data_IF_165867991879
#
_entry.id   IF_165867991879
#
_cell.length_a   1.000
_cell.length_b   1.000
_cell.length_c   1.000
_cell.angle_alpha   90.00
_cell.angle_beta   90.00
_cell.angle_gamma   90.00
#
_symmetry.space_group_name_H-M   'P 1'
#
loop_
_entity.id
_entity.type
_entity.pdbx_description
1 polymer ?
#
# COMPACT_ATOMS: atom_id res chain seq x y z
N UNK A 1 -8.48 -12.11 -2.40
CA UNK A 1 -8.85 -12.86 -4.11
C UNK A 1 -10.31 -13.20 -4.44
N UNK A 2 -10.36 -12.49 -5.43
CA UNK A 2 -11.55 -12.70 -6.20
C UNK A 2 -11.93 -13.25 -6.73
N UNK A 3 -11.05 -14.66 -7.13
CA UNK A 3 -11.25 -16.17 -7.36
C UNK A 3 -11.84 -17.29 -7.08
N UNK A 4 -11.77 -16.73 -5.37
CA UNK A 4 -11.51 -17.77 -4.38
C UNK A 4 -9.86 -18.78 -4.58
N UNK A 5 -9.36 -17.99 -4.58
CA UNK A 5 -7.85 -18.93 -5.62
C UNK A 5 -6.42 -18.06 -4.99
N UNK A 6 -5.59 -18.32 -4.19
CA UNK A 6 -4.53 -17.56 -4.60
C UNK A 6 -3.78 -17.27 -5.90
N UNK A 7 -3.90 -15.87 -6.59
CA UNK A 7 -2.62 -15.78 -7.15
C UNK A 7 -1.02 -16.27 -7.29
N UNK A 8 -0.66 -16.68 -6.02
CA UNK A 8 1.01 -16.69 -6.00
C UNK A 8 0.86 -18.26 -6.32
N UNK A 9 0.37 -18.71 -5.91
CA UNK A 9 0.14 -20.26 -5.50
C UNK A 9 -0.76 -21.06 -6.49
N UNK A 10 -1.93 -20.51 -6.28
CA UNK A 10 -2.98 -20.62 -6.73
C UNK A 10 -3.47 -22.15 -6.19
N UNK A 11 -3.71 -22.27 -4.67
CA UNK A 11 -4.38 -22.55 -3.77
C UNK A 11 -6.13 -21.82 -3.02
N UNK A 12 -7.03 -22.89 -3.15
CA UNK A 12 -8.13 -22.66 -2.30
C UNK A 12 -8.23 -22.03 -0.81
N UNK A 13 -7.49 -22.27 -0.51
CA UNK A 13 -7.20 -22.57 1.06
C UNK A 13 -7.00 -21.10 1.26
N UNK A 14 -7.80 -20.10 1.93
CA UNK A 14 -7.76 -18.42 2.03
C UNK A 14 -8.76 -18.49 3.16
N UNK A 15 -8.11 -17.80 4.39
CA UNK A 15 -8.25 -16.91 5.49
C UNK A 15 -8.88 -15.90 5.46
N UNK A 16 -9.86 -15.52 5.88
CA UNK A 16 -10.26 -14.09 5.96
C UNK A 16 -11.73 -13.92 6.02
N UNK A 17 -12.75 -12.42 5.74
CA UNK A 17 -12.08 -11.35 5.88
C UNK A 17 -11.63 -11.27 7.03
N UNK A 18 -10.26 -10.43 7.24
CA UNK A 18 -9.80 -10.02 9.00
C UNK A 18 -10.17 -8.54 8.39
N UNK A 19 -10.75 -8.34 9.78
CA UNK A 19 -10.29 -6.32 9.53
C UNK A 19 -9.31 -6.89 10.53
N UNK A 20 -8.07 -5.95 9.94
CA UNK A 20 -6.62 -5.74 10.17
C UNK A 20 -6.97 -4.58 11.20
N UNK A 21 -7.02 -5.38 12.69
CA UNK A 21 -6.95 -4.88 14.18
C UNK A 21 -5.07 -5.14 14.39
N UNK A 22 -4.68 -3.98 14.65
CA UNK A 22 -3.32 -3.26 15.30
C UNK A 22 -3.60 -3.04 16.63
N UNK A 23 -3.42 -3.93 17.34
CA UNK A 23 -3.43 -3.82 19.01
C UNK A 23 -4.77 -3.05 19.92
N UNK A 24 -4.78 -1.58 19.28
CA UNK A 24 -5.72 -0.78 19.70
C UNK A 24 -6.80 0.20 18.48
N UNK A 25 -6.22 -0.58 17.20
CA UNK A 25 -7.51 0.43 15.56
C UNK A 25 -6.91 -0.53 14.95
N UNK A 26 -7.70 0.00 13.39
CA UNK A 26 -7.55 -1.22 12.58
C UNK A 26 -6.12 -0.40 11.79
N UNK A 27 -5.79 -1.11 10.82
CA UNK A 27 -4.25 -0.79 9.59
C UNK A 27 -4.93 0.72 9.12
N UNK A 28 -4.24 1.37 9.86
CA UNK A 28 -3.87 2.71 9.13
C UNK A 28 -2.93 2.82 7.49
N UNK A 29 -3.92 2.70 6.56
CA UNK A 29 -2.94 2.90 5.53
C UNK A 29 -2.13 4.57 5.86
N UNK A 30 -0.92 4.76 5.15
CA UNK A 30 -0.22 5.98 5.89
C UNK A 30 -0.94 6.87 4.56
N UNK A 31 -2.18 7.61 4.56
CA UNK A 31 -2.25 8.52 3.54
C UNK A 31 -2.13 9.53 4.64
N UNK A 32 -0.95 10.34 4.28
CA UNK A 32 -0.82 12.06 4.90
C UNK A 32 -1.79 12.58 5.30
N UNK A 33 -2.77 12.49 6.65
CA UNK A 33 -3.48 12.84 6.72
C UNK A 33 -4.67 13.19 6.83
N UNK A 34 -4.91 11.31 6.19
CA UNK A 34 -6.29 10.93 6.10
C UNK A 34 -6.38 9.84 6.90
N UNK A 35 -7.35 9.82 8.44
CA UNK A 35 -7.86 9.30 8.72
C UNK A 35 -9.05 8.78 8.17
N UNK A 36 -9.51 7.52 7.01
CA UNK A 36 -11.04 6.54 7.09
C UNK A 36 -10.16 5.58 5.79
N UNK A 37 -10.11 4.38 6.20
CA UNK A 37 -10.58 3.30 5.23
C UNK A 37 -10.58 1.89 6.69
N UNK A 38 -11.34 1.37 6.09
CA UNK A 38 -11.29 -0.15 6.90
C UNK A 38 -10.72 -1.23 5.78
N UNK A 39 -9.72 -1.43 6.24
CA UNK A 39 -8.73 -2.47 5.21
C UNK A 39 -9.52 -3.88 5.65
N UNK A 40 -9.10 -4.43 4.70
CA UNK A 40 -9.92 -5.83 4.79
C UNK A 40 -8.83 -6.95 4.21
N UNK A 41 -8.20 -7.63 4.87
CA UNK A 41 -7.51 -8.91 4.63
C UNK A 41 -7.70 -9.96 4.00
N UNK A 42 -7.36 -10.76 2.94
CA UNK A 42 -7.58 -12.37 2.15
C UNK A 42 -6.01 -12.63 2.57
N UNK A 43 -5.78 -13.57 3.33
CA UNK A 43 -4.36 -14.33 3.14
C UNK A 43 -4.53 -16.15 2.95
N UNK A 44 -3.30 -16.25 1.93
CA UNK A 44 -3.81 -17.59 1.79
C UNK A 44 -3.11 -18.23 3.04
N UNK A 45 -3.27 -19.26 3.31
CA UNK A 45 -2.76 -20.08 4.27
C UNK A 45 -1.46 -21.15 3.85
N UNK A 46 -1.29 -21.15 2.61
CA UNK A 46 -0.26 -22.00 2.25
C UNK A 46 0.89 -21.14 2.01
N UNK A 47 0.67 -19.94 1.80
CA UNK A 47 1.96 -19.16 1.14
C UNK A 47 1.56 -18.11 1.41
N UNK A 48 0.86 -17.04 2.29
CA UNK A 48 1.07 -15.80 3.21
C UNK A 48 1.58 -14.99 2.21
N UNK A 49 0.12 -15.14 1.03
CA UNK A 49 0.02 -13.81 0.47
C UNK A 49 -1.02 -13.31 0.93
N UNK A 50 -0.92 -12.28 0.86
CA UNK A 50 -2.22 -10.99 1.01
C UNK A 50 -2.60 -10.26 0.73
N UNK A 51 -3.96 -10.02 0.60
CA UNK A 51 -4.17 -9.10 -0.77
C UNK A 51 -5.13 -8.03 0.49
N UNK A 52 -5.00 -6.84 -0.03
CA UNK A 52 -5.96 -6.00 0.82
C UNK A 52 -6.96 -5.16 0.16
N UNK A 53 -8.18 -5.24 1.05
CA UNK A 53 -9.36 -4.27 0.01
C UNK A 53 -9.40 -3.18 0.60
N UNK A 54 -9.70 -2.22 0.23
CA UNK A 54 -10.19 -1.03 0.48
C UNK A 54 -12.27 -0.86 0.29
N UNK A 55 -12.64 -0.53 1.13
CA UNK A 55 -13.87 -0.20 1.23
C UNK A 55 -14.10 1.08 0.18
N UNK A 56 -15.45 1.78 -0.20
CA UNK A 56 -15.71 2.60 -1.40
C UNK A 56 -14.96 3.98 -0.96
N UNK A 57 -15.52 4.35 0.18
CA UNK A 57 -14.81 5.40 1.08
C UNK A 57 -13.10 5.95 0.79
N UNK A 58 -12.60 4.29 1.26
CA UNK A 58 -10.96 3.97 1.41
C UNK A 58 -10.53 4.33 -0.17
N UNK A 59 -11.47 4.28 -0.99
CA UNK A 59 -10.90 3.66 -2.42
C UNK A 59 -10.98 4.90 -3.03
N UNK A 60 -11.99 6.04 -2.44
CA UNK A 60 -11.86 7.32 -3.20
C UNK A 60 -10.61 8.51 -2.31
N UNK A 61 -10.55 8.12 -0.82
CA UNK A 61 -9.64 8.59 -0.41
C UNK A 61 -8.07 8.13 -1.15
N UNK A 62 -7.81 6.91 -1.85
CA UNK A 62 -7.14 6.60 -2.05
C UNK A 62 -6.56 7.26 -3.59
N UNK A 63 -7.56 7.44 -4.24
CA UNK A 63 -7.54 7.89 -5.77
C UNK A 63 -7.73 9.64 -5.23
N UNK A 64 -8.05 10.43 -4.57
CA UNK A 64 -7.23 11.37 -4.16
C UNK A 64 -6.43 11.90 -3.50
N UNK A 65 -5.53 11.15 -2.67
CA UNK A 65 -4.77 11.68 -2.02
C UNK A 65 -3.56 10.14 -1.73
N UNK A 66 -4.06 9.28 -2.51
CA UNK A 66 -3.12 8.07 -2.36
C UNK A 66 -1.79 8.56 -2.90
N UNK A 67 -0.32 7.88 -2.67
CA UNK A 67 0.54 7.92 -3.37
C UNK A 67 0.62 7.02 -4.15
N UNK A 68 1.09 7.27 -5.38
CA UNK A 68 1.47 6.15 -6.64
C UNK A 68 2.75 5.32 -6.50
N UNK A 69 3.15 4.08 -6.15
CA UNK A 69 4.27 4.10 -5.98
C UNK A 69 4.47 3.59 -7.96
N UNK A 70 5.66 4.50 -8.49
CA UNK A 70 5.92 4.56 -9.80
C UNK A 70 7.50 3.73 -9.98
N UNK A 71 7.26 2.52 -11.11
CA UNK A 71 8.28 1.92 -11.31
C UNK A 71 9.44 2.96 -12.66
N UNK A 72 8.86 3.97 -12.97
CA UNK A 72 9.44 4.40 -13.83
C UNK A 72 10.01 6.21 -13.59
N UNK A 73 11.46 5.22 -13.49
CA UNK A 73 12.66 5.95 -12.72
C UNK A 73 12.63 7.66 -13.05
N UNK A 74 12.21 7.81 -14.10
CA UNK A 74 12.66 9.66 -14.61
C UNK A 74 11.77 10.45 -13.88
N UNK A 75 11.99 10.57 -12.95
CA UNK A 75 11.89 11.93 -11.74
C UNK A 75 12.24 13.60 -12.27
N UNK A 76 11.35 14.30 -12.27
CA UNK A 76 12.42 15.53 -11.65
C UNK A 76 13.35 15.32 -10.81
N UNK A 77 14.55 16.62 -11.44
CA UNK A 77 15.36 16.36 -9.57
C UNK A 77 14.77 16.92 -8.45
N UNK A 78 14.07 17.43 -8.28
CA UNK A 78 12.86 17.53 -7.17
C UNK A 78 12.56 16.54 -6.80
N UNK A 79 11.89 15.29 -7.30
CA UNK A 79 11.02 14.61 -6.78
C UNK A 79 11.42 12.60 -6.93
N UNK A 80 11.22 12.33 -5.95
CA UNK A 80 11.33 11.00 -5.50
C UNK A 80 10.84 10.04 -6.93
N UNK A 81 11.50 9.69 -7.51
CA UNK A 81 10.82 8.85 -8.68
C UNK A 81 9.81 7.86 -8.64
N UNK A 82 10.12 7.44 -7.42
CA UNK A 82 9.50 5.82 -6.89
C UNK A 82 8.02 6.27 -6.26
N UNK A 83 7.78 7.26 -4.96
CA UNK A 83 6.83 7.61 -4.55
C UNK A 83 6.28 9.04 -5.05
N UNK A 84 6.72 10.07 -5.78
CA UNK A 84 6.33 11.14 -6.15
C UNK A 84 6.68 12.32 -4.93
N UNK A 85 7.29 12.05 -4.03
CA UNK A 85 7.80 12.90 -3.05
C UNK A 85 8.57 14.08 -3.03
N UNK A 86 8.63 15.30 -2.81
CA UNK A 86 9.48 16.14 -3.19
C UNK A 86 10.55 15.88 -2.16
N UNK A 87 11.70 15.85 -3.06
CA UNK A 87 13.05 15.43 -2.25
C UNK A 87 13.19 16.77 -1.54
N UNK A 88 14.40 16.60 -0.38
CA UNK A 88 15.01 17.52 0.20
C UNK A 88 16.82 17.88 -0.69
N UNK A 89 16.84 19.08 -1.13
CA UNK A 89 18.25 19.73 -1.30
C UNK A 89 19.00 18.47 -1.21
N UNK A 90 19.83 17.97 -1.81
CA UNK A 90 21.00 17.06 -1.54
C UNK A 90 21.05 15.92 -0.72
N UNK A 91 19.46 15.16 -0.63
CA UNK A 91 19.21 14.21 -0.08
C UNK A 91 19.84 12.95 -0.98
N UNK A 92 20.30 12.08 -0.40
CA UNK A 92 20.83 10.59 -1.17
C UNK A 92 19.65 9.54 -1.23
N UNK A 93 18.41 10.02 0.24
CA UNK A 93 17.24 8.98 0.61
C UNK A 93 16.22 9.39 0.41
N UNK A 94 14.91 9.14 -0.53
CA UNK A 94 13.71 9.88 -0.11
C UNK A 94 13.20 9.88 1.52
N UNK A 95 13.19 10.62 2.24
CA UNK A 95 12.30 10.54 3.64
C UNK A 95 11.25 10.08 3.90
N UNK A 96 10.02 10.27 2.66
CA UNK A 96 8.70 9.45 2.96
C UNK A 96 8.56 7.58 2.70
N UNK A 97 10.17 7.01 1.95
CA UNK A 97 9.95 5.93 1.39
C UNK A 97 11.28 4.81 1.30
N UNK A 98 11.95 5.62 1.95
CA UNK A 98 13.25 4.83 1.91
C UNK A 98 14.37 4.24 0.75
N UNK A 99 13.36 5.02 -0.55
CA UNK A 99 14.11 4.94 -1.59
C UNK A 99 15.46 5.46 -1.53
N UNK A 100 16.64 4.62 -2.01
CA UNK A 100 18.10 5.66 -2.34
C UNK A 100 17.62 6.32 -4.21
N UNK A 101 18.00 7.25 -3.60
CA UNK A 101 18.36 8.96 -5.12
C UNK A 101 19.70 8.82 -5.66
N UNK A 102 19.78 7.84 -6.98
CA UNK A 102 20.35 7.60 -8.25
C UNK A 102 20.57 9.03 -8.98
#
# INVERSE_FOLDING_TARGET
>A
MRSGTCPKCGSGKIAGPHGTLTGEGRLKLDLPGVYTTTLVALTCINCGYTEFYADEKGLQNLRRDGRMYSTDTRGTPDMCARCGTRLSPGSDICSECGNVID
#
